data_IF_100583530451
#
_entry.id   IF_100583530451
#
_cell.length_a   1.000
_cell.length_b   1.000
_cell.length_c   1.000
_cell.angle_alpha   90.00
_cell.angle_beta   90.00
_cell.angle_gamma   90.00
#
_symmetry.space_group_name_H-M   'P 1'
#
loop_
_entity.id
_entity.type
_entity.pdbx_description
1 polymer ?
#
# COMPACT_ATOMS: atom_id res chain seq x y z
N UNK A 1 -31.61 -17.60 -8.87
CA UNK A 1 -31.19 -16.24 -8.64
C UNK A 1 -30.02 -16.39 -9.30
N UNK A 2 -29.99 -15.07 -10.26
CA UNK A 2 -28.75 -14.82 -10.35
C UNK A 2 -27.44 -14.41 -9.09
N UNK A 3 -26.32 -14.65 -9.35
CA UNK A 3 -25.62 -14.32 -8.43
C UNK A 3 -24.74 -13.12 -9.34
N UNK A 4 -25.35 -12.08 -7.98
CA UNK A 4 -24.50 -10.36 -9.46
C UNK A 4 -22.98 -11.13 -8.51
N UNK A 5 -22.09 -10.84 -9.50
CA UNK A 5 -20.72 -10.70 -8.77
C UNK A 5 -20.20 -9.49 -8.79
N UNK A 6 -20.13 -8.92 -7.59
CA UNK A 6 -19.47 -7.71 -7.27
C UNK A 6 -18.40 -7.39 -8.05
N UNK A 7 -18.68 -5.84 -8.90
CA UNK A 7 -17.78 -5.19 -9.33
C UNK A 7 -16.07 -4.72 -9.28
N UNK A 8 -15.33 -4.99 -9.28
CA UNK A 8 -13.96 -4.85 -9.09
C UNK A 8 -13.18 -3.54 -9.68
N UNK A 9 -12.77 -2.89 -8.01
CA UNK A 9 -11.73 -1.82 -8.62
C UNK A 9 -10.14 -2.13 -8.14
N UNK A 10 -9.34 -1.57 -8.71
CA UNK A 10 -7.84 -1.95 -7.77
C UNK A 10 -7.63 -0.41 -7.58
N UNK A 11 -7.00 0.04 -6.37
CA UNK A 11 -6.85 1.32 -6.31
C UNK A 11 -5.33 1.35 -5.72
N UNK A 12 -4.42 1.80 -6.05
CA UNK A 12 -3.18 2.56 -5.93
C UNK A 12 -2.95 3.78 -5.17
N UNK A 13 -2.09 3.71 -3.72
CA UNK A 13 -1.63 5.39 -3.28
C UNK A 13 -0.45 5.30 -3.01
N UNK A 14 0.11 6.15 -3.43
CA UNK A 14 1.65 6.61 -3.03
C UNK A 14 1.28 7.39 -2.34
N UNK A 15 1.82 7.45 -0.71
CA UNK A 15 1.47 8.19 0.38
C UNK A 15 2.26 9.44 0.63
N UNK A 16 1.72 10.86 0.82
CA UNK A 16 2.12 11.66 1.21
C UNK A 16 2.01 11.64 2.93
N UNK A 17 2.79 12.65 3.58
CA UNK A 17 2.95 12.91 4.64
C UNK A 17 1.89 13.57 5.10
N UNK A 18 1.55 13.48 6.62
CA UNK A 18 0.26 14.38 6.60
C UNK A 18 -0.01 15.64 6.68
N UNK A 19 1.34 16.51 6.55
CA UNK A 19 1.14 17.69 6.01
C UNK A 19 1.87 18.19 4.48
N UNK A 20 1.50 17.23 4.19
CA UNK A 20 2.06 17.36 2.31
C UNK A 20 1.77 18.31 1.30
N UNK A 21 0.62 18.73 2.13
CA UNK A 21 0.12 19.93 1.12
C UNK A 21 1.08 21.41 0.77
N UNK A 22 2.21 21.02 1.43
CA UNK A 22 3.10 22.46 1.16
C UNK A 22 4.49 21.91 0.59
N UNK A 23 4.58 20.51 0.34
CA UNK A 23 5.62 19.90 0.24
C UNK A 23 5.28 19.15 -1.45
N UNK A 24 6.30 20.16 -2.43
CA UNK A 24 5.92 20.33 -4.17
C UNK A 24 6.55 18.43 -4.66
N UNK A 25 7.21 17.73 -3.98
CA UNK A 25 8.21 16.66 -4.35
C UNK A 25 7.46 16.11 -3.93
N UNK A 26 6.62 15.77 -2.98
CA UNK A 26 6.09 14.85 -2.69
C UNK A 26 4.31 14.83 -1.89
N UNK A 27 3.57 14.20 -2.27
CA UNK A 27 1.88 14.50 -2.20
C UNK A 27 1.09 12.87 -2.04
N UNK A 28 0.01 12.72 -1.63
CA UNK A 28 -0.50 11.95 -1.68
C UNK A 28 -1.34 11.47 -2.71
N UNK A 29 -0.99 10.68 -3.90
CA UNK A 29 -1.63 10.24 -4.96
C UNK A 29 -2.35 9.07 -5.36
N UNK A 30 -3.88 9.14 -5.84
CA UNK A 30 -4.29 7.94 -6.09
C UNK A 30 -4.72 7.88 -7.81
N UNK A 31 -4.96 6.33 -8.15
CA UNK A 31 -4.83 6.06 -9.07
C UNK A 31 -6.07 4.63 -8.76
N UNK A 32 -7.39 4.68 -9.57
CA UNK A 32 -8.41 3.47 -9.50
C UNK A 32 -8.04 2.94 -11.09
N UNK A 33 -8.10 2.02 -11.17
CA UNK A 33 -8.41 0.96 -12.42
C UNK A 33 -9.40 0.20 -12.09
N UNK A 34 -9.89 -0.09 -13.36
CA UNK A 34 -11.11 -1.61 -13.15
C UNK A 34 -10.75 -2.42 -13.64
N UNK A 35 -11.58 -3.74 -14.40
CA UNK A 35 -10.98 -5.13 -14.09
C UNK A 35 -10.10 -4.94 -15.97
N UNK A 36 -10.01 -4.24 -16.77
CA UNK A 36 -9.59 -4.12 -17.55
C UNK A 36 -8.69 -3.29 -17.74
N UNK A 37 -8.01 -3.12 -16.62
CA UNK A 37 -6.58 -1.99 -16.50
C UNK A 37 -7.25 -1.14 -17.09
N UNK A 38 -8.42 -0.07 -16.94
CA UNK A 38 -8.58 1.19 -17.79
C UNK A 38 -8.69 2.09 -16.69
N UNK A 39 -8.03 3.33 -16.82
CA UNK A 39 -8.00 4.32 -15.47
C UNK A 39 -9.29 4.98 -15.22
N UNK A 40 -10.16 4.52 -13.70
CA UNK A 40 -11.46 5.04 -13.82
C UNK A 40 -11.38 6.64 -13.18
N UNK A 41 -11.95 7.43 -14.06
CA UNK A 41 -11.72 8.73 -13.55
C UNK A 41 -10.80 9.50 -14.13
N UNK A 42 -9.70 9.95 -13.04
CA UNK A 42 -8.84 11.23 -13.44
C UNK A 42 -7.67 10.50 -12.28
N UNK A 43 -6.63 10.25 -12.27
CA UNK A 43 -5.34 10.50 -11.29
C UNK A 43 -5.29 11.66 -10.12
N UNK A 44 -5.81 11.17 -9.51
CA UNK A 44 -5.53 12.48 -8.40
C UNK A 44 -4.11 12.34 -7.82
N UNK A 45 -4.16 13.91 -6.93
CA UNK A 45 -2.81 14.18 -6.20
C UNK A 45 -2.94 15.52 -5.10
N UNK A 46 -2.52 15.05 -4.19
CA UNK A 46 -2.92 15.98 -2.97
C UNK A 46 -2.09 15.91 -1.51
N UNK A 47 -3.73 16.58 -0.87
CA UNK A 47 -3.31 16.03 0.54
C UNK A 47 -4.56 15.17 1.00
N UNK A 48 -4.81 14.33 1.54
CA UNK A 48 -5.73 13.19 2.04
C UNK A 48 -5.82 13.32 3.62
N UNK A 49 -5.42 14.54 4.25
CA UNK A 49 -5.66 14.46 5.61
C UNK A 49 -7.04 15.10 6.35
N UNK A 50 -7.52 15.41 5.19
CA UNK A 50 -9.23 16.00 5.71
C UNK A 50 -9.88 15.08 5.32
N UNK A 51 -9.62 14.88 4.07
CA UNK A 51 -10.89 13.61 3.57
C UNK A 51 -10.62 12.04 4.64
N UNK A 52 -9.33 12.11 5.04
CA UNK A 52 -9.18 10.83 6.18
C UNK A 52 -10.09 11.15 7.21
N UNK A 53 -9.96 12.32 8.37
CA UNK A 53 -10.87 12.72 9.40
C UNK A 53 -12.23 12.90 8.72
N UNK A 54 -12.66 13.32 7.68
CA UNK A 54 -14.05 13.35 7.65
C UNK A 54 -14.94 11.93 7.14
N UNK A 55 -14.57 10.91 6.39
CA UNK A 55 -14.53 9.64 6.24
C UNK A 55 -14.64 8.79 7.46
N UNK A 56 -15.69 8.44 8.12
CA UNK A 56 -16.28 7.58 9.41
C UNK A 56 -16.14 6.21 9.23
N UNK A 57 -16.63 6.02 7.60
CA UNK A 57 -16.85 4.17 7.20
C UNK A 57 -15.73 4.26 6.25
N UNK A 58 -15.71 3.05 5.82
CA UNK A 58 -14.56 2.18 4.40
C UNK A 58 -15.45 2.55 3.53
N UNK A 59 -16.86 2.79 3.28
CA UNK A 59 -17.54 2.87 2.42
C UNK A 59 -17.56 4.86 1.95
N UNK A 60 -17.32 5.12 3.07
CA UNK A 60 -17.58 7.23 3.17
C UNK A 60 -15.99 7.31 2.14
N UNK A 61 -15.23 6.44 3.10
CA UNK A 61 -13.32 6.34 2.48
C UNK A 61 -13.28 6.54 0.82
N UNK A 62 -13.76 5.15 0.66
CA UNK A 62 -13.74 4.95 -0.96
C UNK A 62 -14.70 5.70 -1.85
N UNK A 63 -15.74 6.50 -1.14
CA UNK A 63 -16.63 7.50 -1.78
C UNK A 63 -15.84 8.63 -2.31
N UNK A 64 -14.91 9.34 -1.24
CA UNK A 64 -14.74 10.22 -1.23
C UNK A 64 -13.29 10.22 -2.19
N UNK A 65 -12.32 8.77 -2.26
CA UNK A 65 -11.28 8.80 -3.59
C UNK A 65 -11.77 8.72 -4.69
N UNK A 66 -13.09 7.81 -5.13
CA UNK A 66 -13.72 8.21 -6.62
C UNK A 66 -14.06 9.50 -6.76
N UNK A 67 -14.48 10.29 -5.85
CA UNK A 67 -15.18 11.71 -6.01
C UNK A 67 -13.43 12.66 -5.92
N UNK A 68 -12.32 11.84 -5.33
CA UNK A 68 -11.13 12.99 -5.34
C UNK A 68 -10.92 12.75 -6.98
N UNK A 69 -10.67 11.52 -7.74
CA UNK A 69 -10.47 11.02 -9.52
C UNK A 69 -11.74 11.50 -9.91
N UNK A 70 -13.13 12.07 -9.29
CA UNK A 70 -13.68 13.06 -10.41
C UNK A 70 -14.76 12.16 -10.94
N UNK A 71 -14.73 10.83 -10.28
CA UNK A 71 -15.60 9.92 -10.43
C UNK A 71 -16.49 9.59 -9.75
N UNK A 72 -17.68 8.41 -9.52
CA UNK A 72 -18.02 7.79 -8.20
C UNK A 72 -18.26 6.67 -8.48
N UNK A 73 -18.35 6.30 -6.97
CA UNK A 73 -18.71 4.86 -7.06
C UNK A 73 -19.99 4.37 -7.43
N UNK A 74 -20.18 3.28 -8.01
CA UNK A 74 -21.34 2.64 -9.08
C UNK A 74 -21.74 2.22 -8.20
N UNK A 75 -23.24 2.06 -8.35
CA UNK A 75 -24.09 1.08 -7.75
C UNK A 75 -23.37 -0.15 -7.66
N UNK A 76 -24.61 -0.42 -6.47
CA UNK A 76 -24.29 -2.62 -5.86
C UNK A 76 -22.81 -2.98 -5.30
N UNK A 77 -22.87 -4.28 -5.59
CA UNK A 77 -22.03 -5.04 -4.82
C UNK A 77 -20.18 -4.71 -5.21
N UNK A 78 -19.45 -4.25 -4.14
CA UNK A 78 -18.13 -4.29 -5.20
C UNK A 78 -16.79 -5.09 -4.11
N UNK A 79 -16.13 -5.59 -4.70
CA UNK A 79 -14.87 -5.83 -4.43
C UNK A 79 -13.62 -4.68 -4.44
N UNK A 80 -13.05 -3.97 -3.88
CA UNK A 80 -11.82 -2.96 -3.75
C UNK A 80 -10.56 -3.93 -3.22
N UNK A 81 -9.36 -3.55 -4.23
CA UNK A 81 -8.00 -3.76 -3.45
C UNK A 81 -7.58 -2.66 -3.48
N UNK A 82 -6.78 -2.34 -2.67
CA UNK A 82 -6.21 -1.01 -2.49
C UNK A 82 -4.61 -1.30 -2.11
N UNK A 83 -3.74 -1.30 -2.95
CA UNK A 83 -1.84 -1.27 -2.67
C UNK A 83 -1.60 0.55 -1.89
N UNK A 84 -0.79 0.27 -1.38
CA UNK A 84 -0.41 1.43 0.00
C UNK A 84 1.42 1.49 -0.05
N UNK A 85 1.81 2.69 -0.97
CA UNK A 85 3.16 2.60 -0.69
C UNK A 85 3.46 3.55 0.33
N UNK A 86 3.87 2.54 2.00
CA UNK A 86 4.27 2.93 2.52
C UNK A 86 4.45 1.70 3.46
N UNK A 87 5.45 2.20 4.21
CA UNK A 87 5.20 0.79 5.66
C UNK A 87 4.00 0.91 6.39
N UNK A 88 3.42 -0.25 6.48
CA UNK A 88 2.24 -0.38 7.19
C UNK A 88 2.65 -0.94 8.71
N UNK A 89 3.59 -1.33 8.95
CA UNK A 89 3.86 -2.31 10.48
C UNK A 89 4.93 -1.27 11.08
N UNK A 90 5.80 -2.25 11.84
CA UNK A 90 6.87 -2.11 12.75
C UNK A 90 7.79 -3.02 12.90
N UNK A 91 8.94 -3.30 12.98
CA UNK A 91 9.59 -4.65 13.15
C UNK A 91 9.02 -4.83 14.71
N UNK A 92 9.03 -5.99 15.05
CA UNK A 92 8.69 -6.67 16.61
C UNK A 92 10.09 -6.37 17.83
N UNK A 93 10.83 -6.34 17.01
CA UNK A 93 11.78 -5.98 17.79
C UNK A 93 11.98 -4.09 18.27
N UNK A 94 11.70 -3.28 17.20
CA UNK A 94 11.35 -1.65 17.55
C UNK A 94 10.13 -1.91 18.33
N UNK A 95 9.14 -2.44 18.34
CA UNK A 95 7.45 -2.53 19.05
C UNK A 95 8.16 -2.75 20.61
N UNK A 96 8.69 -4.16 20.56
CA UNK A 96 9.30 -4.29 21.84
C UNK A 96 10.44 -3.11 22.72
N UNK A 97 11.43 -2.55 21.86
CA UNK A 97 11.85 -1.67 22.84
C UNK A 97 11.04 -0.32 23.08
N UNK A 98 10.33 -0.06 22.19
CA UNK A 98 9.60 1.40 23.13
C UNK A 98 8.11 1.23 23.73
N UNK A 99 7.84 -0.15 23.68
CA UNK A 99 6.89 -0.33 24.66
C UNK A 99 7.18 -1.41 25.79
N UNK A 100 8.25 -1.91 25.89
CA UNK A 100 8.77 -2.84 26.82
C UNK A 100 10.07 -2.50 27.40
N UNK A 101 10.85 -1.74 26.64
CA UNK A 101 12.63 -1.48 27.27
C UNK A 101 12.89 -2.49 26.69
N UNK A 102 12.94 -3.53 25.48
CA UNK A 102 13.85 -4.65 25.97
C UNK A 102 14.30 -4.63 24.38
N UNK A 103 15.58 -5.07 24.67
CA UNK A 103 16.85 -5.39 23.67
C UNK A 103 16.92 -6.05 22.78
N UNK A 104 17.06 -6.22 21.37
CA UNK A 104 17.32 -7.19 20.24
C UNK A 104 18.64 -8.24 20.82
N UNK A 105 19.12 -8.01 21.68
CA UNK A 105 21.01 -8.64 22.26
C UNK A 105 21.93 -7.05 20.87
N UNK A 106 22.92 -8.52 20.57
CA UNK A 106 24.17 -7.43 19.79
C UNK A 106 23.38 -7.14 18.73
N UNK A 107 23.86 -5.90 17.65
CA UNK A 107 23.56 -5.65 16.65
C UNK A 107 24.87 -5.87 15.41
N UNK A 108 24.59 -6.29 14.43
CA UNK A 108 25.54 -6.57 13.16
C UNK A 108 25.79 -5.25 12.89
N UNK A 109 26.86 -5.10 12.25
CA UNK A 109 27.22 -3.71 11.50
C UNK A 109 26.66 -3.38 9.96
N UNK A 110 26.31 -4.65 9.27
CA UNK A 110 25.30 -4.50 8.21
C UNK A 110 24.19 -3.71 8.41
N UNK A 111 24.45 -2.35 7.55
CA UNK A 111 22.73 -1.70 7.97
C UNK A 111 22.06 -2.20 7.74
N UNK A 112 21.17 -3.41 6.33
CA UNK A 112 20.39 -3.51 6.27
C UNK A 112 19.51 -4.89 6.52
N UNK A 113 20.39 -4.90 7.88
CA UNK A 113 20.25 -6.33 8.76
C UNK A 113 20.04 -6.15 10.02
N UNK A 114 19.33 -4.86 10.71
CA UNK A 114 19.41 -4.19 11.87
C UNK A 114 17.67 -4.27 12.08
N UNK A 115 17.32 -4.94 12.73
CA UNK A 115 16.17 -5.31 13.46
C UNK A 115 15.25 -4.31 13.45
N UNK A 116 15.65 -3.17 14.51
CA UNK A 116 14.82 -2.23 14.99
C UNK A 116 14.51 -1.13 13.54
N UNK A 117 15.37 -1.04 12.96
CA UNK A 117 15.19 -0.07 11.78
C UNK A 117 14.40 -1.06 10.70
N UNK A 118 14.29 -2.32 9.98
CA UNK A 118 13.72 -2.95 9.27
C UNK A 118 13.45 -4.13 9.65
N UNK A 119 11.68 -4.29 9.09
CA UNK A 119 11.20 -5.36 9.29
C UNK A 119 11.83 -6.81 8.70
N UNK A 120 10.89 -7.85 8.66
CA UNK A 120 11.22 -9.48 8.03
C UNK A 120 11.36 -8.66 6.57
N UNK A 121 10.30 -7.96 6.16
CA UNK A 121 9.59 -8.15 4.79
C UNK A 121 11.00 -7.18 4.18
N UNK A 122 11.71 -6.24 5.04
CA UNK A 122 12.70 -5.24 4.36
C UNK A 122 14.34 -5.93 4.35
N UNK A 123 14.14 -6.72 5.34
CA UNK A 123 15.74 -7.33 5.13
C UNK A 123 15.32 -8.91 4.00
N UNK A 124 14.21 -9.44 4.08
CA UNK A 124 14.05 -10.29 2.42
C UNK A 124 14.16 -9.81 1.44
N UNK A 125 13.31 -8.57 1.12
CA UNK A 125 14.03 -7.88 -0.31
C UNK A 125 15.49 -7.31 0.04
N UNK A 126 15.77 -6.96 0.61
CA UNK A 126 17.80 -6.77 1.11
C UNK A 126 18.45 -8.09 0.54
N UNK A 127 18.24 -8.52 1.05
CA UNK A 127 18.84 -10.52 1.01
C UNK A 127 18.69 -10.68 -0.19
N UNK A 128 17.28 -10.00 -1.33
CA UNK A 128 16.89 -10.37 -2.54
C UNK A 128 17.95 -9.44 -3.47
N UNK A 129 18.60 -8.50 -3.07
CA UNK A 129 19.50 -7.23 -3.80
C UNK A 129 18.71 -6.05 -3.92
N UNK A 130 17.49 -6.31 -3.10
CA UNK A 130 16.72 -4.98 -3.44
C UNK A 130 17.22 -3.81 -2.08
N UNK A 131 16.55 -2.50 -2.17
CA UNK A 131 16.83 -1.49 -1.56
C UNK A 131 15.65 -0.93 -0.54
N UNK A 132 14.85 -1.53 -0.37
CA UNK A 132 13.54 -0.65 0.65
C UNK A 132 13.59 -0.05 1.70
N UNK A 133 12.45 1.14 1.35
CA UNK A 133 12.85 2.24 2.77
C UNK A 133 12.36 1.57 3.45
N UNK A 134 12.67 1.79 4.97
CA UNK A 134 12.27 1.64 6.06
C UNK A 134 11.72 3.00 6.79
N UNK A 135 10.69 3.08 7.23
CA UNK A 135 9.95 3.85 8.29
C UNK A 135 10.77 4.55 9.24
N UNK A 136 11.98 4.03 9.87
CA UNK A 136 12.72 4.82 10.98
C UNK A 136 13.85 5.14 10.18
N UNK A 137 14.92 4.29 9.67
CA UNK A 137 15.81 4.54 8.96
C UNK A 137 15.62 5.72 8.20
N UNK A 138 14.49 5.60 7.21
CA UNK A 138 14.29 6.64 5.52
C UNK A 138 13.52 7.50 6.46
N UNK A 139 13.59 7.71 7.71
CA UNK A 139 12.53 9.02 8.05
C UNK A 139 11.35 9.01 7.52
N UNK A 140 10.86 8.46 6.92
CA UNK A 140 9.37 8.05 6.24
C UNK A 140 8.10 7.77 7.55
N UNK A 141 8.72 8.03 8.38
CA UNK A 141 7.34 7.99 9.73
C UNK A 141 6.13 8.69 9.56
N UNK A 142 5.97 9.49 8.92
CA UNK A 142 4.88 10.69 8.54
C UNK A 142 3.79 9.63 8.04
N UNK A 143 4.58 9.51 6.60
CA UNK A 143 3.56 8.79 5.75
C UNK A 143 3.17 7.10 6.43
N UNK A 144 4.08 6.39 6.90
CA UNK A 144 3.69 4.68 7.17
C UNK A 144 3.08 5.50 8.33
N UNK A 145 2.88 6.39 9.78
CA UNK A 145 1.98 6.69 10.30
C UNK A 145 0.42 6.90 9.61
N UNK A 146 0.64 7.49 8.59
CA UNK A 146 -1.02 7.95 7.72
C UNK A 146 -1.38 6.80 7.25
N UNK A 147 -0.53 6.12 6.28
CA UNK A 147 -0.57 4.73 5.97
C UNK A 147 -1.80 3.94 7.35
N UNK A 148 -1.00 3.47 8.25
CA UNK A 148 -1.32 2.68 9.08
C UNK A 148 -2.94 3.34 9.81
N UNK A 149 -2.93 4.52 10.13
CA UNK A 149 -4.45 5.13 10.46
C UNK A 149 -5.63 4.81 9.69
N UNK A 150 -4.97 5.29 8.17
CA UNK A 150 -6.08 4.75 7.17
C UNK A 150 -6.80 2.66 7.43
N UNK A 151 -5.81 2.08 7.26
CA UNK A 151 -5.73 0.87 7.99
C UNK A 151 -6.48 0.56 9.14
N UNK A 152 -6.10 1.16 10.07
CA UNK A 152 -7.10 0.88 11.86
C UNK A 152 -8.40 1.53 11.63
N UNK A 153 -8.71 2.39 10.80
CA UNK A 153 -9.69 3.22 10.65
C UNK A 153 -10.81 2.29 9.30
N UNK A 154 -10.39 2.21 8.57
CA UNK A 154 -10.76 1.21 7.20
C UNK A 154 -10.89 -0.16 6.96
N UNK A 155 -9.76 -0.45 7.31
CA UNK A 155 -9.53 -1.96 6.98
C UNK A 155 -9.14 -2.83 8.49
N UNK A 156 -9.89 -2.86 9.48
CA UNK A 156 -9.07 -2.90 10.96
C UNK A 156 -8.93 -4.77 10.86
N UNK A 157 -9.31 -4.83 10.19
CA UNK A 157 -9.00 -6.63 10.24
C UNK A 157 -7.66 -7.19 9.76
N UNK A 158 -6.92 -7.72 10.61
CA UNK A 158 -5.84 -8.47 9.32
C UNK A 158 -5.93 -10.01 9.11
N UNK A 159 -6.69 -10.19 7.98
CA UNK A 159 -6.94 -11.17 7.22
C UNK A 159 -5.86 -12.54 7.00
N UNK A 160 -4.74 -11.85 7.03
CA UNK A 160 -3.82 -12.20 6.60
C UNK A 160 -2.24 -11.52 6.52
N UNK A 161 -0.82 -12.16 7.19
CA UNK A 161 0.13 -11.18 6.99
C UNK A 161 0.57 -10.37 5.26
N UNK A 162 0.54 -9.27 6.19
CA UNK A 162 0.13 -7.97 5.05
C UNK A 162 -1.24 -7.90 4.01
N UNK A 163 -2.60 -8.24 4.64
CA UNK A 163 -3.63 -8.43 4.14
C UNK A 163 -4.63 -7.83 5.34
N UNK A 164 -5.14 -6.37 4.92
CA UNK A 164 -6.09 -5.96 5.79
C UNK A 164 -7.53 -6.32 5.49
N UNK A 165 -8.72 -5.83 6.02
CA UNK A 165 -10.06 -6.20 5.33
C UNK A 165 -10.85 -5.29 6.31
N UNK A 166 -11.79 -5.20 5.86
CA UNK A 166 -13.35 -4.69 6.26
C UNK A 166 -14.22 -5.97 6.64
N UNK A 167 -14.10 -6.51 5.91
CA UNK A 167 -14.46 -7.63 6.02
C UNK A 167 -16.10 -7.83 5.27
N UNK A 168 -16.67 -6.52 4.04
CA UNK A 168 -17.52 -5.89 3.50
C UNK A 168 -17.00 -5.99 2.25
N UNK A 169 -16.01 -5.88 1.96
CA UNK A 169 -15.38 -6.01 0.34
C UNK A 169 -14.57 -5.11 0.07
N UNK A 170 -13.67 -4.13 0.97
CA UNK A 170 -12.49 -3.46 1.09
C UNK A 170 -11.21 -4.47 1.44
N UNK A 171 -10.52 -4.75 0.53
CA UNK A 171 -8.93 -5.13 1.04
C UNK A 171 -7.51 -3.86 0.84
N UNK A 172 -7.03 -4.20 1.98
CA UNK A 172 -5.51 -2.98 1.81
C UNK A 172 -4.17 -4.14 1.96
N UNK A 173 -3.41 -3.48 1.52
CA UNK A 173 -1.80 -4.23 1.71
C UNK A 173 -0.77 -3.48 0.93
N UNK A 174 0.40 -3.91 1.60
CA UNK A 174 1.22 -2.85 0.89
C UNK A 174 1.99 -3.36 -0.57
N UNK A 175 2.53 -1.88 -0.79
CA UNK A 175 3.12 -1.84 -1.74
C UNK A 175 4.84 -1.38 -2.14
N UNK A 176 5.38 -1.60 -3.03
CA UNK A 176 6.72 -0.89 -2.68
C UNK A 176 7.15 -0.99 -4.65
N UNK A 177 6.61 0.31 -5.05
CA UNK A 177 6.40 0.15 -6.45
C UNK A 177 8.00 0.52 -7.25
N UNK A 178 8.97 1.19 -6.66
CA UNK A 178 10.27 1.00 -7.15
C UNK A 178 10.67 -0.02 -6.81
N UNK A 179 10.59 -1.34 -6.40
CA UNK A 179 10.76 -2.67 -6.77
C UNK A 179 10.34 -3.29 -7.91
N UNK A 180 8.66 -2.97 -8.24
CA UNK A 180 8.28 -3.38 -9.20
C UNK A 180 8.15 -3.20 -10.27
N UNK A 181 9.01 -2.02 -10.97
CA UNK A 181 9.00 -1.48 -12.28
C UNK A 181 9.81 -1.91 -12.76
N UNK A 182 11.04 -2.53 -12.72
CA UNK A 182 11.90 -3.24 -13.42
C UNK A 182 11.32 -5.14 -13.96
N UNK A 183 10.36 -5.28 -12.96
CA UNK A 183 9.99 -7.07 -13.61
C UNK A 183 9.11 -6.93 -14.77
N UNK A 184 9.12 -8.13 -15.37
CA UNK A 184 8.68 -8.44 -16.67
C UNK A 184 7.43 -8.82 -16.56
N UNK A 185 6.83 -9.02 -15.40
CA UNK A 185 5.36 -8.93 -15.38
C UNK A 185 4.74 -7.25 -15.01
N UNK A 186 5.23 -6.42 -14.60
CA UNK A 186 5.17 -5.31 -14.31
C UNK A 186 5.30 -4.17 -15.28
N UNK A 187 6.53 -4.41 -16.21
CA UNK A 187 6.82 -4.14 -18.08
C UNK A 187 5.33 -4.36 -18.80
N UNK A 188 5.44 -5.96 -18.77
CA UNK A 188 4.05 -5.60 -19.68
C UNK A 188 2.62 -5.05 -19.38
N UNK A 189 2.32 -4.88 -18.19
CA UNK A 189 1.16 -4.47 -17.92
C UNK A 189 1.30 -2.51 -18.02
N UNK A 190 2.34 -2.46 -17.66
CA UNK A 190 2.50 -0.56 -18.34
C UNK A 190 2.60 -0.80 -19.72
N UNK A 191 3.15 -1.50 -20.51
CA UNK A 191 3.61 -1.18 -22.08
C UNK A 191 2.48 -0.52 -22.66
N UNK A 192 1.49 -0.43 -22.19
CA UNK A 192 0.78 0.60 -23.42
C UNK A 192 0.11 1.77 -22.72
N UNK A 193 0.74 2.10 -21.81
CA UNK A 193 0.47 2.86 -20.49
C UNK A 193 1.35 4.42 -20.75
N UNK A 194 0.97 5.49 -21.11
CA UNK A 194 1.63 6.67 -20.96
C UNK A 194 1.55 7.29 -19.65
N UNK A 195 2.92 7.30 -19.77
CA UNK A 195 3.59 8.57 -18.08
C UNK A 195 2.16 9.30 -17.88
N UNK A 196 2.00 9.06 -16.61
CA UNK A 196 1.36 10.00 -16.13
C UNK A 196 2.02 11.62 -15.45
N UNK A 197 1.50 12.31 -15.01
CA UNK A 197 2.29 13.73 -14.93
C UNK A 197 3.46 13.76 -13.91
N UNK A 198 3.64 13.25 -13.21
CA UNK A 198 4.42 13.41 -12.17
C UNK A 198 4.68 12.19 -11.41
N UNK A 199 5.50 11.64 -10.80
CA UNK A 199 6.14 10.02 -10.21
C UNK A 199 5.02 9.70 -9.32
N UNK A 200 4.54 10.69 -8.60
CA UNK A 200 3.34 9.81 -7.42
C UNK A 200 2.57 9.61 -8.09
N UNK A 201 1.58 9.84 -8.75
CA UNK A 201 1.05 9.07 -9.73
C UNK A 201 0.96 7.85 -10.47
N UNK A 202 2.40 7.85 -10.94
CA UNK A 202 3.13 7.23 -11.91
C UNK A 202 2.87 5.27 -10.79
N UNK A 203 3.80 6.06 -9.25
CA UNK A 203 3.59 4.75 -8.50
C UNK A 203 2.67 4.84 -8.15
N UNK A 204 1.74 5.63 -7.73
CA UNK A 204 0.08 5.33 -7.27
C UNK A 204 -0.09 4.05 -8.52
N UNK A 205 0.12 4.19 -9.95
CA UNK A 205 -0.66 3.10 -10.95
C UNK A 205 0.11 2.08 -10.78
N UNK A 206 1.50 1.71 -10.64
CA UNK A 206 2.29 0.65 -10.32
C UNK A 206 1.36 -0.46 -8.93
N UNK A 207 1.16 1.03 -8.09
CA UNK A 207 0.76 -0.24 -6.84
C UNK A 207 -0.90 -0.61 -7.54
N UNK A 208 -1.72 0.41 -7.55
CA UNK A 208 -2.85 -0.17 -8.75
C UNK A 208 -2.95 -1.64 -9.23
N UNK A 209 -1.60 -1.26 -9.94
CA UNK A 209 -1.19 -2.73 -10.89
C UNK A 209 -0.82 -4.08 -10.19
N UNK A 210 -0.42 -3.69 -8.76
CA UNK A 210 -0.21 -4.45 -7.83
C UNK A 210 -1.59 -4.95 -7.55
N UNK A 211 -2.07 -4.32 -6.53
CA UNK A 211 -3.35 -4.53 -6.22
C UNK A 211 -4.74 -5.60 -6.96
N UNK A 212 -4.78 -5.08 -8.24
CA UNK A 212 -5.05 -6.32 -9.58
C UNK A 212 -4.59 -7.21 -9.58
N UNK A 213 -2.92 -7.37 -9.54
CA UNK A 213 -2.20 -8.66 -9.53
C UNK A 213 -2.61 -9.28 -8.44
N UNK A 214 -2.59 -9.09 -7.05
CA UNK A 214 -3.02 -9.24 -5.70
C UNK A 214 -4.56 -9.88 -5.81
N UNK A 215 -5.35 -9.37 -6.40
CA UNK A 215 -6.47 -9.89 -6.42
C UNK A 215 -6.79 -10.88 -7.94
N UNK A 216 -6.36 -10.83 -8.75
CA UNK A 216 -6.30 -12.08 -10.11
C UNK A 216 -5.49 -13.22 -10.39
N UNK A 217 -4.46 -12.85 -9.68
CA UNK A 217 -2.93 -13.69 -10.23
C UNK A 217 -2.25 -13.63 -9.55
N UNK A 218 -2.63 -13.71 -7.71
CA UNK A 218 -1.30 -13.72 -6.69
C UNK A 218 -0.22 -14.20 -6.55
N UNK A 219 -0.13 -15.63 -7.53
CA UNK A 219 0.74 -16.01 -7.47
C UNK A 219 2.15 -15.72 -8.43
N UNK A 220 1.46 -14.40 -9.01
CA UNK A 220 3.01 -13.31 -9.69
C UNK A 220 2.99 -12.83 -8.91
N UNK A 221 2.90 -12.84 -7.47
CA UNK A 221 3.49 -11.57 -6.28
C UNK A 221 4.14 -13.17 -5.12
N UNK A 222 5.25 -12.47 -4.73
CA UNK A 222 6.21 -13.65 -3.86
C UNK A 222 5.03 -12.77 -2.03
N UNK A 223 4.74 -14.37 -2.16
CA UNK A 223 3.91 -14.11 -0.74
C UNK A 223 4.72 -14.63 0.73
N UNK A 224 4.21 -13.91 1.78
CA UNK A 224 5.03 -14.02 2.88
C UNK A 224 5.39 -15.46 3.53
N UNK A 225 6.74 -15.78 3.67
CA UNK A 225 7.19 -16.72 4.57
C UNK A 225 6.24 -17.15 5.78
N UNK A 226 6.07 -18.15 5.63
CA UNK A 226 4.77 -18.95 7.04
C UNK A 226 5.56 -18.38 8.96
N UNK A 227 6.86 -18.07 8.94
CA UNK A 227 7.70 -17.46 9.77
C UNK A 227 7.27 -16.48 10.00
N UNK A 228 6.99 -14.82 9.17
CA UNK A 228 7.04 -13.67 9.00
C UNK A 228 5.90 -13.42 10.47
N UNK A 229 6.68 -12.85 11.44
CA UNK A 229 5.67 -11.99 12.21
C UNK A 229 4.35 -11.33 11.49
N UNK A 230 3.00 -11.53 11.93
CA UNK A 230 1.92 -10.77 10.71
C UNK A 230 1.85 -9.45 10.97
N UNK A 231 2.31 -9.31 12.52
CA UNK A 231 2.23 -8.02 12.69
C UNK A 231 3.10 -6.79 11.71
N UNK A 232 3.95 -7.24 11.72
CA UNK A 232 4.88 -6.88 10.93
C UNK A 232 4.60 -6.00 9.38
N UNK A 233 3.48 -7.10 8.88
CA UNK A 233 2.90 -6.97 7.51
C UNK A 233 4.27 -7.36 6.32
N UNK A 234 3.51 -7.41 5.35
CA UNK A 234 4.36 -7.91 4.19
C UNK A 234 4.57 -7.14 2.59
N UNK A 235 5.64 -6.14 1.96
CA UNK A 235 5.58 -6.21 1.01
C UNK A 235 5.07 -6.60 -0.37
N UNK A 236 4.13 -6.63 -1.01
CA UNK A 236 3.43 -7.56 -2.22
C UNK A 236 4.62 -6.96 -3.77
N UNK A 237 5.37 -8.08 -3.96
CA UNK A 237 6.31 -7.77 -5.15
C UNK A 237 6.68 -8.50 -6.06
N UNK A 238 6.27 -8.83 -7.32
CA UNK A 238 6.17 -9.92 -8.93
C UNK A 238 7.43 -10.01 -8.99
#
# INVERSE_FOLDING_TARGET
>A
MTTITPESFYIGWDVGGWNCDRNKESRDAIVILDLNLDVVGDPWRGNLRVDINKATTAEEWLSILFQRCKTVVPDGPKSVTMAIDTPLGFSEEFVSLVTKGMHAGDLDTTSGTNPYLFRYTERYLYQNGLRPLSAIKDMIGSQATKGMHVLAKFAPTLESCGVWTDGMGFRAIEAYPAACRESGVMKNLLQNCDLLKDDDRNDARVCAMIAHLFATDREQLVSPPVDVPVNEGWIWIP
#
